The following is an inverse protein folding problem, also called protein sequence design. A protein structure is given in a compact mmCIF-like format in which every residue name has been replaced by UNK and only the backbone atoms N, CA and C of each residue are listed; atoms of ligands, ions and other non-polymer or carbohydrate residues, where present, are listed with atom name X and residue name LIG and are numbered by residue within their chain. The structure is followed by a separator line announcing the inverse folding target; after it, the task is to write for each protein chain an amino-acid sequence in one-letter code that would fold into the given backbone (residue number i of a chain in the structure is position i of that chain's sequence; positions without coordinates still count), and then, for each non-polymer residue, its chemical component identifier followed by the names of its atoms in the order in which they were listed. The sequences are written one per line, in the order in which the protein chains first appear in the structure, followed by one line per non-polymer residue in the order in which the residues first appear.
data_IF_955971450769
#
_entry.id   IF_955971450769
#
_cell.length_a   1.000
_cell.length_b   1.000
_cell.length_c   1.000
_cell.angle_alpha   90.00
_cell.angle_beta   90.00
_cell.angle_gamma   90.00
#
_symmetry.space_group_name_H-M   'P 1'
#
loop_
_entity.id
_entity.type
_entity.pdbx_description
1 polymer ?
#
# COMPACT_ATOMS: atom_id res chain seq x y z
N UNK A 1 24.73 -3.44 -5.19
CA UNK A 1 25.89 -2.69 -4.00
C UNK A 1 25.69 -2.50 -2.96
N UNK A 2 26.03 -3.43 -1.90
CA UNK A 2 25.43 -3.32 -0.65
C UNK A 2 26.50 -1.99 0.04
N UNK A 3 26.63 -0.90 0.58
CA UNK A 3 27.30 -0.14 0.98
C UNK A 3 28.17 -0.69 2.39
N UNK A 4 29.36 -0.54 2.54
CA UNK A 4 29.96 -0.56 3.58
C UNK A 4 29.21 -0.08 4.81
N UNK A 5 29.45 -0.86 5.73
CA UNK A 5 28.84 -0.29 6.84
C UNK A 5 28.74 1.25 7.86
N UNK A 6 30.01 2.19 7.47
CA UNK A 6 30.41 3.48 7.45
C UNK A 6 29.48 4.39 6.93
N UNK A 7 29.77 3.71 5.69
CA UNK A 7 29.63 5.12 4.80
C UNK A 7 27.96 4.54 4.41
N UNK A 8 27.16 3.43 5.15
CA UNK A 8 25.23 3.86 5.23
C UNK A 8 25.25 4.10 6.58
N UNK A 9 25.85 4.20 7.04
CA UNK A 9 25.56 5.28 8.19
C UNK A 9 25.87 7.05 8.33
N UNK A 10 26.71 7.56 7.64
CA UNK A 10 26.81 8.40 7.05
C UNK A 10 25.52 8.80 6.62
N UNK A 11 25.26 7.97 4.98
CA UNK A 11 24.02 8.53 4.23
C UNK A 11 22.73 8.04 5.40
N UNK A 12 22.41 7.35 5.76
CA UNK A 12 21.29 7.73 6.71
C UNK A 12 21.11 9.06 7.56
N UNK A 13 22.49 8.79 8.35
CA UNK A 13 22.30 10.37 9.02
C UNK A 13 21.83 11.56 8.17
N UNK A 14 22.77 12.05 7.21
CA UNK A 14 22.76 12.81 6.05
C UNK A 14 20.79 13.17 5.65
N UNK A 15 20.15 11.90 5.34
CA UNK A 15 19.08 11.67 5.22
C UNK A 15 18.00 12.03 5.87
N UNK A 16 18.35 11.08 7.12
CA UNK A 16 17.29 11.22 8.47
C UNK A 16 17.63 13.00 9.42
N UNK A 17 18.56 13.53 9.27
CA UNK A 17 19.30 14.57 10.45
C UNK A 17 19.48 14.44 11.56
N UNK A 18 19.30 14.66 12.62
CA UNK A 18 19.77 14.43 13.65
C UNK A 18 18.63 14.06 15.07
N UNK A 19 17.42 14.23 14.50
CA UNK A 19 16.25 14.02 15.23
C UNK A 19 15.67 13.19 16.47
N UNK A 20 16.19 11.66 15.87
CA UNK A 20 16.38 10.92 16.87
C UNK A 20 17.92 10.53 17.33
N UNK A 21 18.83 11.69 17.08
CA UNK A 21 20.01 11.32 17.49
C UNK A 21 21.27 10.50 16.50
N UNK A 22 22.23 10.67 17.22
CA UNK A 22 23.53 10.09 16.02
C UNK A 22 23.14 8.49 15.95
N UNK A 23 23.43 7.97 14.75
CA UNK A 23 23.20 6.69 14.12
C UNK A 23 24.62 6.38 14.73
N UNK A 24 24.77 5.54 15.98
CA UNK A 24 25.81 4.78 15.84
C UNK A 24 26.21 2.99 14.70
N UNK A 25 25.44 2.36 14.91
CA UNK A 25 25.45 0.69 14.42
C UNK A 25 24.25 0.59 13.72
N UNK A 26 24.95 -0.19 12.57
CA UNK A 26 23.85 -0.82 11.55
C UNK A 26 24.12 -2.68 11.56
N UNK A 27 23.09 -2.75 12.13
CA UNK A 27 22.68 -4.55 12.48
C UNK A 27 22.70 -5.48 10.69
N UNK A 28 22.54 -6.73 10.99
CA UNK A 28 22.35 -7.41 9.51
C UNK A 28 21.40 -6.70 8.67
N UNK A 29 21.82 -6.81 7.54
CA UNK A 29 21.05 -6.24 6.41
C UNK A 29 20.74 -6.94 5.55
N UNK A 30 19.07 -7.26 5.02
CA UNK A 30 18.60 -8.19 3.41
C UNK A 30 18.58 -7.22 2.88
N UNK A 31 18.45 -7.63 1.54
CA UNK A 31 17.79 -7.04 0.57
C UNK A 31 16.80 -7.68 -0.10
N UNK A 32 15.78 -7.16 -0.70
CA UNK A 32 14.65 -7.58 -1.02
C UNK A 32 14.28 -7.19 -2.30
N UNK A 33 14.00 -7.48 -3.34
CA UNK A 33 13.15 -6.79 -4.39
C UNK A 33 11.96 -6.49 -4.12
N UNK A 34 11.51 -5.69 -4.66
CA UNK A 34 9.95 -4.80 -4.06
C UNK A 34 9.45 -4.90 -5.36
N UNK A 35 8.38 -5.73 -5.60
CA UNK A 35 7.18 -5.55 -6.85
C UNK A 35 5.87 -5.66 -6.61
N UNK A 36 5.05 -4.79 -7.26
CA UNK A 36 3.75 -5.19 -7.17
C UNK A 36 3.21 -6.21 -7.96
N UNK A 37 2.60 -6.95 -7.19
CA UNK A 37 2.19 -8.75 -7.65
C UNK A 37 0.92 -8.39 -7.20
N UNK A 38 0.22 -8.69 -8.42
CA UNK A 38 -1.61 -9.28 -8.37
C UNK A 38 -1.83 -10.74 -8.75
N UNK A 39 -2.78 -11.18 -7.96
CA UNK A 39 -2.89 -12.45 -8.71
C UNK A 39 -3.84 -12.28 -9.90
N UNK A 40 -3.78 -12.89 -10.92
CA UNK A 40 -4.72 -12.90 -12.36
C UNK A 40 -6.23 -13.08 -12.01
N UNK A 41 -6.02 -14.41 -10.80
CA UNK A 41 -7.93 -14.64 -10.24
C UNK A 41 -7.71 -14.60 -8.50
N UNK A 42 -8.87 -14.02 -7.97
CA UNK A 42 -8.86 -14.20 -6.61
C UNK A 42 -9.90 -15.20 -5.86
N UNK A 43 -10.87 -15.34 -6.70
CA UNK A 43 -12.06 -16.56 -6.43
C UNK A 43 -12.44 -17.70 -7.19
N UNK A 44 -12.71 -18.78 -6.67
CA UNK A 44 -13.58 -19.70 -7.17
C UNK A 44 -13.83 -20.53 -6.77
N UNK A 45 -14.96 -21.38 -7.13
CA UNK A 45 -15.66 -22.16 -6.47
C UNK A 45 -14.96 -22.97 -5.15
N UNK A 46 -15.41 -22.61 -3.72
CA UNK A 46 -14.99 -22.79 -2.53
C UNK A 46 -13.43 -22.22 -2.17
N UNK A 47 -13.25 -21.13 -3.14
CA UNK A 47 -11.66 -20.60 -2.73
C UNK A 47 -11.54 -19.07 -2.89
N UNK A 48 -11.04 -18.31 -1.92
CA UNK A 48 -10.84 -17.33 -1.85
C UNK A 48 -9.33 -16.63 -1.62
N UNK A 49 -8.62 -15.94 -2.18
CA UNK A 49 -7.02 -15.65 -2.58
C UNK A 49 -7.74 -14.25 -1.51
N UNK A 50 -6.97 -14.16 -0.48
CA UNK A 50 -6.29 -13.03 0.19
C UNK A 50 -5.17 -12.32 0.63
N UNK A 51 -5.53 -10.84 1.10
CA UNK A 51 -3.63 -10.44 1.54
C UNK A 51 -2.70 -10.70 0.74
N UNK A 52 -1.84 -10.96 1.03
CA UNK A 52 -0.23 -10.24 -0.26
C UNK A 52 -0.61 -11.48 -0.81
N UNK A 53 -1.37 -12.70 -0.99
CA UNK A 53 -1.41 -14.08 -2.07
C UNK A 53 -2.38 -13.35 -3.04
N UNK A 54 -3.63 -12.27 -2.86
CA UNK A 54 -4.13 -11.62 -3.66
C UNK A 54 -3.16 -10.53 -4.08
N UNK A 55 -2.38 -9.54 -3.61
CA UNK A 55 -2.10 -8.31 -3.79
C UNK A 55 -0.81 -7.82 -2.76
N UNK A 56 0.42 -7.89 -3.79
CA UNK A 56 1.69 -7.88 -2.53
C UNK A 56 2.38 -6.42 -3.74
N UNK A 57 1.66 -5.01 -2.56
CA UNK A 57 1.95 -3.97 -2.92
C UNK A 57 3.09 -3.37 -2.31
N UNK A 58 3.85 -2.28 -2.83
CA UNK A 58 5.24 -1.75 -2.39
C UNK A 58 4.89 -1.15 -0.73
N UNK A 59 5.52 -1.13 0.38
CA UNK A 59 5.67 -1.16 1.33
C UNK A 59 5.64 0.16 2.20
N UNK A 60 4.95 1.06 1.11
CA UNK A 60 4.60 2.37 1.13
C UNK A 60 3.18 3.12 2.23
N UNK A 61 3.30 3.39 3.01
CA UNK A 61 2.73 4.29 4.14
C UNK A 61 1.78 2.60 4.84
N UNK A 62 2.26 1.74 4.83
CA UNK A 62 1.39 0.75 5.49
C UNK A 62 -0.14 -0.43 4.55
N UNK A 63 -0.22 0.52 3.01
CA UNK A 63 -1.78 0.12 2.97
C UNK A 63 -1.75 -1.19 1.98
N UNK A 64 -0.97 -1.87 2.48
CA UNK A 64 -1.01 -3.40 1.97
C UNK A 64 -2.04 -4.26 2.46
N UNK A 65 -1.50 -3.60 4.01
CA UNK A 65 -1.73 -4.66 5.73
C UNK A 65 -3.45 -3.61 5.65
N UNK A 66 -3.45 -2.32 5.73
CA UNK A 66 -5.13 -1.96 5.62
C UNK A 66 -5.70 -2.55 4.48
N UNK A 67 -5.54 -3.06 3.59
CA UNK A 67 -6.37 -3.55 2.04
C UNK A 67 -6.78 -4.87 2.46
N UNK A 68 -5.62 -5.38 2.80
CA UNK A 68 -6.12 -7.04 3.11
C UNK A 68 -7.22 -6.72 4.43
N UNK A 69 -6.91 -6.17 5.48
CA UNK A 69 -8.08 -5.77 6.35
C UNK A 69 -9.14 -5.90 5.97
N UNK A 70 -9.34 -4.74 4.87
CA UNK A 70 -11.17 -4.61 4.10
C UNK A 70 -11.21 -5.65 3.54
N UNK A 71 -10.61 -6.03 2.89
CA UNK A 71 -10.36 -7.53 2.21
C UNK A 71 -11.93 -8.70 2.89
N UNK A 72 -10.83 -9.30 4.09
CA UNK A 72 -11.00 -9.72 4.78
C UNK A 72 -12.61 -9.52 5.78
N UNK A 73 -12.71 -8.48 5.75
CA UNK A 73 -13.88 -7.29 6.70
C UNK A 73 -15.23 -7.80 5.27
N UNK A 74 -15.15 -7.44 3.99
CA UNK A 74 -16.09 -7.35 3.02
C UNK A 74 -16.23 -8.99 2.96
N UNK A 75 -15.23 -9.99 2.84
CA UNK A 75 -15.92 -11.35 2.83
C UNK A 75 -16.50 -11.89 4.01
N UNK A 76 -16.24 -11.27 4.96
CA UNK A 76 -16.95 -11.65 6.41
C UNK A 76 -18.28 -11.00 6.58
N UNK A 77 -18.69 -9.66 5.97
CA UNK A 77 -19.73 -9.57 5.46
C UNK A 77 -20.38 -10.28 4.69
N UNK A 78 -19.85 -10.70 3.16
CA UNK A 78 -20.42 -11.13 2.28
C UNK A 78 -20.88 -12.82 2.60
N UNK A 79 -20.38 -12.81 3.74
CA UNK A 79 -20.55 -15.04 3.78
C UNK A 79 -21.40 -14.42 5.20
N UNK A 80 -21.49 -13.48 5.67
CA UNK A 80 -22.67 -13.74 6.80
C UNK A 80 -24.01 -13.19 6.68
N UNK A 81 -23.59 -12.55 5.36
CA UNK A 81 -25.56 -11.83 4.40
C UNK A 81 -25.51 -12.70 3.71
N UNK A 82 -25.23 -14.15 3.42
CA UNK A 82 -25.55 -15.08 2.38
C UNK A 82 -26.90 -15.59 3.15
N UNK A 83 -27.99 -16.03 2.26
CA UNK A 83 -28.88 -17.01 2.65
C UNK A 83 -28.93 -17.87 2.95
N UNK A 84 -29.52 -18.79 3.91
CA UNK A 84 -29.41 -19.81 5.00
C UNK A 84 -28.98 -21.31 4.15
N UNK A 85 -29.43 -21.14 2.81
CA UNK A 85 -29.46 -22.16 1.94
C UNK A 85 -28.40 -22.12 1.00
N UNK A 86 -27.61 -20.79 0.96
CA UNK A 86 -26.87 -20.82 0.39
C UNK A 86 -24.86 -21.20 0.26
N UNK A 87 -24.28 -21.72 -0.28
CA UNK A 87 -23.35 -22.26 -0.01
C UNK A 87 -22.15 -21.29 0.17
N UNK A 88 -21.41 -21.36 1.12
CA UNK A 88 -20.88 -20.14 1.69
C UNK A 88 -19.60 -19.97 0.34
N UNK A 89 -19.38 -21.31 -0.44
CA UNK A 89 -18.64 -21.96 -1.63
C UNK A 89 -18.97 -21.50 -2.74
N UNK A 90 -20.14 -20.83 -2.74
CA UNK A 90 -20.86 -20.32 -4.17
C UNK A 90 -20.21 -19.37 -5.31
N UNK A 91 -19.73 -19.52 -6.27
CA UNK A 91 -19.02 -18.76 -6.90
C UNK A 91 -19.36 -17.13 -7.39
N UNK A 92 -20.96 -17.59 -7.52
CA UNK A 92 -22.02 -16.42 -7.05
C UNK A 92 -21.49 -14.88 -6.17
N UNK A 93 -21.93 -15.68 -5.39
CA UNK A 93 -21.38 -15.32 -3.79
C UNK A 93 -20.31 -14.61 -3.66
N UNK A 94 -18.88 -15.45 -4.30
CA UNK A 94 -17.52 -15.11 -3.94
C UNK A 94 -17.23 -13.76 -5.03
N UNK A 95 -18.09 -14.05 -5.95
CA UNK A 95 -17.75 -13.03 -7.30
C UNK A 95 -18.53 -11.63 -6.64
N UNK A 96 -19.60 -11.71 -6.07
CA UNK A 96 -20.27 -10.61 -5.50
C UNK A 96 -19.38 -9.40 -4.49
N UNK A 97 -19.01 -10.66 -3.74
CA UNK A 97 -17.93 -10.40 -2.98
C UNK A 97 -15.84 -9.36 -3.66
N UNK A 98 -16.04 -9.93 -4.74
CA UNK A 98 -15.08 -9.57 -5.84
C UNK A 98 -15.39 -8.25 -6.42
N UNK A 99 -15.89 -8.33 -6.99
CA UNK A 99 -17.10 -6.65 -7.54
C UNK A 99 -17.09 -5.47 -6.68
N UNK A 100 -17.56 -6.18 -5.82
CA UNK A 100 -17.26 -4.74 -4.19
C UNK A 100 -16.04 -4.35 -3.81
N UNK A 101 -14.87 -5.09 -3.77
CA UNK A 101 -13.71 -5.04 -3.11
C UNK A 101 -13.11 -4.67 -4.71
N UNK A 102 -13.11 -4.65 -5.89
CA UNK A 102 -12.21 -4.53 -6.78
C UNK A 102 -11.93 -2.95 -6.97
N UNK A 103 -13.08 -2.19 -6.83
CA UNK A 103 -12.67 -0.60 -7.27
C UNK A 103 -11.75 -0.39 -6.04
N UNK A 104 -12.03 -0.56 -4.15
CA UNK A 104 -10.70 -0.62 -3.33
C UNK A 104 -9.88 -0.91 -3.72
N UNK A 105 -9.55 -2.21 -4.23
CA UNK A 105 -7.99 -2.67 -4.53
C UNK A 105 -7.37 -1.82 -5.44
N UNK A 106 -8.22 -1.27 -6.58
CA UNK A 106 -7.41 -0.93 -7.25
C UNK A 106 -7.20 0.44 -6.97
N UNK A 107 -7.99 1.27 -6.54
CA UNK A 107 -7.48 2.92 -5.38
C UNK A 107 -6.18 2.45 -5.02
N UNK A 108 -6.34 1.75 -4.00
CA UNK A 108 -5.25 1.39 -3.23
C UNK A 108 -3.90 1.28 -3.95
N UNK A 109 -3.85 0.29 -4.74
CA UNK A 109 -3.06 -0.03 -5.82
C UNK A 109 -2.00 0.90 -6.45
N UNK A 110 -3.14 1.46 -7.48
CA UNK A 110 -3.16 2.88 -8.12
C UNK A 110 -2.19 4.25 -7.26
N UNK A 111 -3.15 4.51 -6.41
CA UNK A 111 -2.56 5.16 -5.11
C UNK A 111 -0.33 4.86 -4.47
N UNK A 112 -0.62 3.83 -4.10
CA UNK A 112 0.72 3.08 -3.70
C UNK A 112 1.63 3.28 -5.14
N UNK A 113 1.31 2.73 -6.17
CA UNK A 113 2.46 2.63 -7.20
C UNK A 113 2.82 4.05 -7.51
N UNK A 114 1.80 4.78 -7.83
CA UNK A 114 1.66 6.75 -8.28
C UNK A 114 2.80 6.74 -7.36
N UNK A 115 2.93 6.87 -6.05
CA UNK A 115 3.27 7.10 -5.04
C UNK A 115 4.69 6.56 -5.26
N UNK A 116 5.28 5.45 -5.09
CA UNK A 116 6.26 5.24 -5.50
C UNK A 116 6.93 5.18 -6.93
N UNK A 117 6.40 5.40 -7.90
CA UNK A 117 7.08 6.11 -8.99
C UNK A 117 7.67 7.77 -9.03
N UNK A 118 6.33 8.29 -8.33
CA UNK A 118 6.93 9.91 -7.85
C UNK A 118 7.87 10.03 -7.02
N UNK A 119 8.13 9.25 -5.97
CA UNK A 119 8.68 9.68 -4.80
C UNK A 119 10.16 9.08 -5.30
N UNK A 120 10.28 7.38 -6.22
CA UNK A 120 11.74 7.17 -7.08
C UNK A 120 12.21 7.40 -8.05
N UNK A 121 11.82 8.37 -8.65
CA UNK A 121 11.91 9.08 -9.92
C UNK A 121 12.96 10.43 -9.52
N UNK A 122 14.23 10.40 -10.19
CA UNK A 122 14.96 11.37 -10.44
C UNK A 122 15.53 12.93 -11.37
N UNK A 123 14.54 12.26 -12.35
CA UNK A 123 13.99 13.27 -13.11
C UNK A 123 13.71 14.90 -12.97
N UNK A 124 14.13 16.00 -12.91
CA UNK A 124 13.99 17.18 -12.35
C UNK A 124 12.77 17.69 -12.20
N UNK A 125 12.06 17.75 -13.34
CA UNK A 125 10.79 17.91 -13.40
C UNK A 125 9.97 17.66 -12.69
N UNK A 126 9.96 16.36 -12.61
CA UNK A 126 8.93 15.44 -11.50
C UNK A 126 9.30 15.98 -10.42
N UNK A 127 10.75 15.93 -9.89
CA UNK A 127 11.21 16.25 -8.60
C UNK A 127 10.95 17.90 -8.10
N UNK A 128 10.54 18.55 -8.83
CA UNK A 128 10.28 19.95 -9.35
C UNK A 128 8.66 20.08 -8.62
N UNK A 129 7.31 19.26 -9.92
CA UNK A 129 6.20 19.17 -9.34
C UNK A 129 5.84 18.70 -8.17
N UNK A 130 6.68 17.58 -7.59
CA UNK A 130 6.49 16.88 -6.64
C UNK A 130 6.40 17.68 -5.60
N UNK A 131 7.71 18.70 -5.02
CA UNK A 131 8.14 20.03 -4.34
C UNK A 131 7.11 20.85 -4.21
N UNK A 132 6.35 21.03 -5.21
CA UNK A 132 5.70 22.43 -5.44
C UNK A 132 4.23 21.25 -5.29
N UNK A 133 4.15 20.35 -5.48
CA UNK A 133 2.85 19.81 -4.49
C UNK A 133 2.60 19.74 -3.50
N UNK A 134 4.06 19.57 -2.51
CA UNK A 134 4.23 19.05 -1.27
C UNK A 134 4.09 20.68 -0.54
N UNK A 135 4.48 21.40 -1.58
CA UNK A 135 4.20 22.80 -0.53
C UNK A 135 3.09 23.13 -0.52
N UNK A 136 2.07 23.14 -1.64
CA UNK A 136 0.66 23.30 -1.79
C UNK A 136 -0.67 22.49 -1.39
N UNK A 137 0.09 21.47 -0.62
CA UNK A 137 -0.54 20.88 0.46
C UNK A 137 -0.31 21.66 1.69
N UNK A 138 0.75 21.83 1.91
CA UNK A 138 1.36 22.97 3.20
C UNK A 138 0.60 24.46 3.61
N UNK A 139 0.12 24.58 1.97
CA UNK A 139 -0.59 26.12 2.26
C UNK A 139 -2.31 25.66 2.26
N UNK A 140 -2.12 24.63 1.71
CA UNK A 140 -3.97 24.59 1.64
C UNK A 140 -4.42 23.14 2.52
N UNK A 141 -4.70 23.39 3.92
CA UNK A 141 -5.79 22.29 4.18
C UNK A 141 -6.09 21.12 4.11
N UNK A 142 -6.99 21.74 3.58
CA UNK A 142 -7.83 20.70 2.74
C UNK A 142 -7.54 19.66 1.95
N UNK A 143 -6.17 19.75 0.88
CA UNK A 143 -5.90 18.94 0.36
C UNK A 143 -4.86 18.06 1.27
N UNK A 144 -4.36 18.36 2.36
CA UNK A 144 -3.78 17.89 3.29
C UNK A 144 -4.72 16.30 3.67
N UNK A 145 -5.96 17.17 4.33
CA UNK A 145 -6.64 16.29 4.65
C UNK A 145 -7.12 15.17 4.08
N UNK A 146 -7.57 15.45 2.83
CA UNK A 146 -7.90 14.73 1.28
C UNK A 146 -7.16 13.60 1.70
N UNK A 147 -5.59 13.66 1.54
CA UNK A 147 -4.56 12.82 1.27
C UNK A 147 -3.92 12.18 2.23
N UNK A 148 -4.01 12.67 3.81
CA UNK A 148 -3.99 11.90 4.71
C UNK A 148 -4.97 10.76 4.73
N UNK A 149 -6.17 11.15 4.30
CA UNK A 149 -7.47 10.06 4.48
C UNK A 149 -7.26 8.96 3.88
N UNK A 150 -6.60 9.47 2.21
CA UNK A 150 -6.21 8.30 1.28
C UNK A 150 -5.02 7.71 1.50
N UNK A 151 -3.75 8.17 2.21
CA UNK A 151 -2.94 7.46 2.79
C UNK A 151 -3.28 6.40 3.93
N UNK A 152 -4.26 7.16 4.60
CA UNK A 152 -4.68 6.19 5.86
C UNK A 152 -5.86 4.61 5.38
N UNK A 153 -6.67 4.90 4.06
CA UNK A 153 -7.12 4.21 3.86
C UNK A 153 -8.62 4.63 4.62
N UNK A 154 -8.35 5.91 5.12
CA UNK A 154 -10.09 6.15 5.53
C UNK A 154 -11.17 6.64 4.68
N UNK A 155 -11.69 5.38 4.03
CA UNK A 155 -12.74 6.41 3.16
C UNK A 155 -13.78 7.11 3.98
N UNK A 156 -14.50 8.47 3.79
CA UNK A 156 -15.68 8.66 4.32
C UNK A 156 -16.96 8.64 3.47
#
# INVERSE_FOLDING_TARGET
MLYQSPRLLHALQDAFGFRMGALKRVGARHSYPLSLIEAEEQVRTGLVVLGNAAHSLHPIAGQGFNLSLRDVMALADTLSSAAPDQSPGELALLNGYLQRQRQDQQQTIAFSDGLTRLFSNRRPVLAAGRNLGLLGMDIVAPLKSVFARQAMGLKG
#
